data_IF_776345573546
#
_entry.id   IF_776345573546
#
_cell.length_a   1.000
_cell.length_b   1.000
_cell.length_c   1.000
_cell.angle_alpha   90.00
_cell.angle_beta   90.00
_cell.angle_gamma   90.00
#
_symmetry.space_group_name_H-M   'P 1'
#
loop_
_entity.id
_entity.type
_entity.pdbx_description
1 polymer ?
#
# COMPACT_ATOMS: atom_id res chain seq x y z
N UNK A 1 -1.17 -5.60 17.16
CA UNK A 1 -1.17 -5.63 15.84
C UNK A 1 -1.21 -4.39 14.78
N UNK A 2 -0.53 -3.94 14.49
CA UNK A 2 -0.48 -3.07 13.47
C UNK A 2 0.31 -3.59 12.32
N UNK A 3 0.28 -4.32 11.71
CA UNK A 3 1.05 -4.92 10.58
C UNK A 3 0.62 -4.02 8.64
N UNK A 4 -0.90 -4.07 8.86
CA UNK A 4 -1.33 -3.11 7.80
C UNK A 4 -2.24 -2.27 7.81
N UNK A 5 -0.88 -0.53 7.67
CA UNK A 5 -1.40 0.43 7.78
C UNK A 5 -2.37 0.60 6.44
N UNK A 6 -3.60 1.33 6.69
CA UNK A 6 -4.55 1.51 5.43
C UNK A 6 -4.86 3.36 5.38
N UNK A 7 -4.73 3.93 4.36
CA UNK A 7 -5.20 5.10 4.20
C UNK A 7 -6.24 5.58 3.85
N UNK A 8 -7.04 6.78 3.78
CA UNK A 8 -8.11 7.41 3.73
C UNK A 8 -8.34 6.80 2.11
N UNK A 9 -9.65 6.68 1.94
CA UNK A 9 -10.34 6.25 0.82
C UNK A 9 -10.86 7.26 -0.48
N UNK A 10 -9.75 6.98 -1.31
CA UNK A 10 -10.03 8.39 -2.05
C UNK A 10 -10.67 8.14 -3.41
N UNK A 11 -11.12 8.62 -4.22
CA UNK A 11 -11.84 8.40 -5.77
C UNK A 11 -10.24 9.15 -6.73
N UNK A 12 -10.27 8.00 -7.58
CA UNK A 12 -8.89 8.15 -8.42
C UNK A 12 -9.75 7.42 -9.34
N UNK A 13 -9.34 7.93 -10.66
CA UNK A 13 -9.66 7.08 -12.16
C UNK A 13 -9.43 6.26 -12.60
N UNK A 14 -8.28 5.87 -12.54
CA UNK A 14 -7.18 4.89 -12.65
C UNK A 14 -6.40 4.31 -11.44
N UNK A 15 -6.37 2.64 -11.30
CA UNK A 15 -5.32 2.53 -10.52
C UNK A 15 -3.95 1.68 -10.85
N UNK A 16 -4.67 1.25 -12.52
CA UNK A 16 -3.36 0.33 -13.05
C UNK A 16 -2.29 1.10 -13.71
N UNK A 17 -2.42 2.43 -13.45
CA UNK A 17 -0.95 3.18 -14.16
C UNK A 17 -0.60 4.75 -13.23
N UNK A 18 0.16 4.15 -11.71
CA UNK A 18 0.06 4.84 -10.80
C UNK A 18 2.00 4.41 -10.18
N UNK A 19 2.20 5.82 -10.01
CA UNK A 19 3.82 5.32 -9.74
C UNK A 19 3.65 5.70 -8.01
N UNK A 20 3.67 4.15 -6.85
CA UNK A 20 3.56 4.12 -5.75
C UNK A 20 5.26 4.68 -5.47
N UNK A 21 5.80 5.45 -4.46
CA UNK A 21 6.62 5.55 -3.78
C UNK A 21 6.46 5.66 -2.48
N UNK A 22 7.65 5.28 -1.70
CA UNK A 22 7.63 5.01 -0.01
C UNK A 22 8.72 5.70 0.15
N UNK A 23 8.67 6.35 1.24
CA UNK A 23 9.72 7.64 1.79
C UNK A 23 10.11 6.75 3.41
N UNK A 24 11.34 6.88 3.80
CA UNK A 24 11.81 6.55 4.84
C UNK A 24 12.22 7.58 5.44
N UNK A 25 12.08 8.27 6.35
CA UNK A 25 12.65 9.40 7.04
C UNK A 25 12.64 10.67 6.47
N UNK A 26 11.20 11.03 5.20
CA UNK A 26 11.67 12.04 4.20
C UNK A 26 12.36 11.79 3.00
N UNK A 27 13.24 10.62 2.63
CA UNK A 27 13.70 9.84 1.90
C UNK A 27 13.27 8.95 0.66
N UNK A 28 13.22 9.45 -0.36
CA UNK A 28 12.62 8.23 -1.72
C UNK A 28 13.52 6.85 -1.21
N UNK A 29 12.71 5.82 -0.40
CA UNK A 29 13.75 4.55 -0.73
C UNK A 29 13.12 3.37 -1.21
N UNK A 30 12.02 3.92 -1.96
CA UNK A 30 11.50 2.40 -2.91
C UNK A 30 10.30 3.64 -3.95
N UNK A 31 10.47 2.62 -4.84
CA UNK A 31 9.48 3.52 -6.38
C UNK A 31 9.31 2.21 -6.85
N UNK A 32 7.74 1.99 -7.44
CA UNK A 32 7.22 0.70 -8.68
C UNK A 32 6.31 1.38 -9.08
N UNK A 33 5.73 1.00 -10.04
CA UNK A 33 4.46 1.25 -11.07
C UNK A 33 3.60 0.33 -10.88
N UNK A 34 2.00 0.27 -10.92
CA UNK A 34 0.80 -0.74 -10.62
C UNK A 34 0.88 -1.26 -12.12
N UNK A 35 1.28 -0.78 -13.03
CA UNK A 35 1.58 -1.47 -14.66
C UNK A 35 2.69 -2.68 -14.98
N UNK A 36 3.16 -2.47 -14.17
CA UNK A 36 4.40 -4.03 -13.29
C UNK A 36 3.75 -5.34 -13.11
N UNK A 37 2.04 -4.79 -12.91
CA UNK A 37 1.73 -5.25 -11.86
C UNK A 37 1.04 -6.79 -13.03
N UNK A 38 1.48 -8.30 -12.67
CA UNK A 38 1.00 -9.43 -13.46
C UNK A 38 -0.36 -9.37 -13.74
N UNK A 39 -1.50 -9.17 -12.67
CA UNK A 39 -2.56 -9.21 -12.35
C UNK A 39 -2.78 -7.52 -12.32
N UNK A 40 -3.96 -6.86 -12.66
CA UNK A 40 -4.68 -5.69 -12.75
C UNK A 40 -5.40 -5.83 -11.71
N UNK A 41 -6.27 -4.06 -10.46
CA UNK A 41 -7.32 -4.70 -9.86
C UNK A 41 -8.51 -4.99 -10.65
N UNK A 42 -9.00 -4.87 -11.45
CA UNK A 42 -9.93 -5.83 -12.14
C UNK A 42 -9.94 -6.91 -12.09
N UNK A 43 -9.10 -7.81 -12.56
CA UNK A 43 -8.50 -8.97 -12.70
C UNK A 43 -8.35 -9.46 -11.41
N UNK A 44 -7.62 -8.93 -10.44
CA UNK A 44 -7.92 -9.60 -8.90
C UNK A 44 -8.96 -9.55 -8.34
N UNK A 45 -10.14 -8.67 -8.48
CA UNK A 45 -11.37 -8.18 -8.04
C UNK A 45 -12.43 -9.51 -8.80
N UNK A 46 -12.30 -9.71 -9.65
CA UNK A 46 -12.90 -11.00 -10.47
C UNK A 46 -12.85 -12.19 -10.04
N UNK A 47 -11.39 -12.58 -10.13
CA UNK A 47 -10.12 -14.01 -9.78
C UNK A 47 -10.84 -14.24 -8.68
N UNK A 48 -10.76 -12.96 -7.32
CA UNK A 48 -11.22 -13.61 -5.86
C UNK A 48 -13.13 -13.22 -5.92
N UNK A 49 -13.33 -12.47 -6.85
CA UNK A 49 -15.16 -12.87 -6.51
C UNK A 49 -15.85 -13.79 -7.13
N UNK A 50 -14.91 -14.70 -8.07
CA UNK A 50 -15.12 -15.93 -8.27
C UNK A 50 -15.44 -17.37 -7.46
N UNK A 51 -14.79 -17.24 -6.17
CA UNK A 51 -15.16 -18.09 -5.39
C UNK A 51 -14.99 -17.50 -3.84
N UNK A 52 -14.98 -15.97 -3.53
CA UNK A 52 -15.24 -15.66 -2.51
C UNK A 52 -15.99 -14.28 -2.47
N UNK A 53 -16.96 -14.37 -2.28
CA UNK A 53 -18.33 -12.79 -2.00
C UNK A 53 -17.64 -11.67 -1.18
N UNK A 54 -17.49 -10.84 -2.14
CA UNK A 54 -16.86 -9.50 -1.68
C UNK A 54 -18.00 -8.32 -0.81
N UNK A 55 -17.61 -7.67 0.00
CA UNK A 55 -19.29 -6.85 0.36
C UNK A 55 -18.33 -5.62 0.54
N UNK A 56 -19.32 -4.23 0.95
CA UNK A 56 -19.17 -2.96 0.69
C UNK A 56 -17.98 -2.86 1.64
N UNK A 57 -17.10 -2.31 1.64
CA UNK A 57 -15.96 -2.26 2.93
C UNK A 57 -14.59 -3.18 2.68
N UNK A 58 -14.72 -4.57 2.01
CA UNK A 58 -13.81 -5.29 1.80
C UNK A 58 -12.89 -4.66 1.07
N UNK A 59 -11.34 -5.05 0.79
CA UNK A 59 -9.97 -4.45 0.38
C UNK A 59 -9.40 -5.23 0.25
N UNK A 60 -8.62 -5.76 -1.14
CA UNK A 60 -8.08 -6.17 -1.91
C UNK A 60 -6.58 -5.34 -2.28
N UNK A 61 -6.02 -5.93 -1.28
CA UNK A 61 -3.88 -5.24 -1.67
C UNK A 61 -3.50 -5.80 -3.25
N UNK A 62 -3.30 -4.83 -4.14
CA UNK A 62 -2.99 -5.42 -5.48
C UNK A 62 -1.41 -5.90 -5.77
N UNK A 63 -0.66 -5.56 -5.02
CA UNK A 63 0.45 -6.29 -4.96
C UNK A 63 1.23 -5.58 -4.27
N UNK A 64 2.99 -5.67 -4.59
CA UNK A 64 4.03 -5.35 -4.21
C UNK A 64 5.49 -5.58 -5.14
N UNK A 65 6.40 -4.75 -5.56
CA UNK A 65 7.82 -5.20 -6.04
C UNK A 65 8.04 -6.68 -5.22
N UNK A 66 9.02 -7.01 -5.88
CA UNK A 66 9.89 -7.95 -5.25
C UNK A 66 11.08 -7.16 -4.13
N UNK A 67 11.61 -6.17 -4.68
CA UNK A 67 12.36 -5.47 -3.69
C UNK A 67 11.55 -4.60 -2.49
N UNK A 68 11.92 -4.83 -1.26
CA UNK A 68 11.31 -4.57 -0.02
C UNK A 68 12.62 -3.50 0.40
N UNK A 69 11.80 -2.30 1.13
CA UNK A 69 12.98 -1.86 2.50
C UNK A 69 12.72 -2.13 3.47
N UNK A 70 13.83 -2.38 4.18
CA UNK A 70 14.14 -2.93 5.86
C UNK A 70 13.61 -1.61 6.22
N UNK A 71 12.92 -1.83 7.67
CA UNK A 71 12.74 -0.73 8.30
C UNK A 71 13.27 -1.40 10.06
N UNK A 72 13.40 -0.52 10.30
CA UNK A 72 13.97 -0.18 11.69
C UNK A 72 12.99 0.77 12.60
N UNK A 73 12.97 0.36 14.34
CA UNK A 73 12.28 1.11 15.38
C UNK A 73 13.09 2.80 15.53
N UNK A 74 11.89 3.66 15.01
CA UNK A 74 12.21 5.48 15.20
C UNK A 74 12.25 5.87 13.66
N UNK A 75 11.93 4.60 12.96
CA UNK A 75 11.64 4.95 11.47
C UNK A 75 10.10 5.82 11.09
N UNK A 76 10.12 7.11 10.37
CA UNK A 76 9.01 7.11 9.50
C UNK A 76 8.66 7.05 8.48
N UNK A 77 7.95 6.13 8.34
CA UNK A 77 7.51 5.63 6.55
C UNK A 77 6.20 6.20 6.29
N UNK A 78 6.40 6.96 4.55
CA UNK A 78 5.62 7.37 4.06
C UNK A 78 5.01 7.18 3.07
N UNK A 79 3.84 6.42 2.53
CA UNK A 79 3.54 6.15 1.05
C UNK A 79 2.82 7.30 0.30
N UNK A 80 3.25 7.47 -0.95
CA UNK A 80 2.46 8.74 -1.87
C UNK A 80 2.45 7.90 -3.00
N UNK A 81 1.03 8.10 -3.70
CA UNK A 81 0.45 8.57 -4.90
C UNK A 81 -0.67 9.47 -6.08
N UNK A 82 -0.12 9.56 -6.65
CA UNK A 82 -1.19 10.65 -7.03
C UNK A 82 -2.40 10.37 -7.15
N UNK A 83 -3.18 11.70 -6.65
CA UNK A 83 -4.62 11.35 -6.45
C UNK A 83 -4.68 10.91 -5.05
N UNK A 84 -3.83 10.39 -4.14
CA UNK A 84 -3.77 10.30 -3.09
C UNK A 84 -3.29 10.89 -1.88
N UNK A 85 -3.83 11.02 -0.50
CA UNK A 85 -3.85 11.80 0.81
C UNK A 85 -2.43 10.63 1.06
N UNK A 86 -0.95 11.42 1.76
CA UNK A 86 0.13 10.59 2.11
C UNK A 86 -0.51 9.61 3.28
N UNK A 87 0.18 8.36 3.14
CA UNK A 87 -0.24 7.55 4.97
C UNK A 87 1.28 7.62 5.23
N UNK A 88 1.42 7.87 6.81
CA UNK A 88 2.14 8.16 7.28
C UNK A 88 2.32 7.25 8.86
N UNK A 89 2.98 6.12 8.43
CA UNK A 89 3.25 5.84 9.95
C UNK A 89 4.50 5.18 10.67
N UNK A 90 4.80 5.78 11.95
CA UNK A 90 6.26 5.53 12.68
C UNK A 90 5.80 3.92 12.77
N UNK A 91 7.60 3.92 13.26
CA UNK A 91 7.60 2.29 13.37
C UNK A 91 8.62 2.34 14.75
N UNK A 92 7.63 1.73 15.81
CA UNK A 92 7.64 1.67 17.21
C UNK A 92 8.46 0.41 17.42
N UNK A 93 9.55 -0.13 18.40
CA UNK A 93 9.88 -1.34 18.98
C UNK A 93 8.32 -2.16 19.77
N UNK A 94 8.05 -3.35 19.09
CA UNK A 94 7.25 -3.92 20.21
C UNK A 94 7.23 -4.25 21.28
N UNK A 95 6.43 -3.41 22.61
CA UNK A 95 6.64 -3.43 23.88
C UNK A 95 6.74 -1.57 24.35
N UNK A 96 6.83 -1.38 23.52
CA UNK A 96 7.16 0.49 23.07
C UNK A 96 5.49 1.10 23.77
N UNK A 97 4.38 0.58 23.10
CA UNK A 97 3.32 1.03 23.50
C UNK A 97 2.74 0.90 24.30
N UNK A 98 3.04 1.56 25.68
CA UNK A 98 2.37 1.65 27.18
C UNK A 98 0.52 2.45 26.28
#
# INVERSE_FOLDING_TARGET
MAFCPIGTLSAVRNVDDLTIITEINGREADSWHTGDLQRNAAQLLSALSEFATLNPGDAILIGTPHSRVTLRPGDRVRILADGFPALENPVVAEGELA
#
